data_IF_826623941693
#
_entry.id   IF_826623941693
#
_cell.length_a   1.000
_cell.length_b   1.000
_cell.length_c   1.000
_cell.angle_alpha   90.00
_cell.angle_beta   90.00
_cell.angle_gamma   90.00
#
_symmetry.space_group_name_H-M   'P 1'
#
loop_
_entity.id
_entity.type
_entity.pdbx_description
1 polymer ?
#
# COMPACT_ATOMS: atom_id res chain seq x y z
N UNK A 1 -5.40 -11.97 17.05
CA UNK A 1 -5.60 -13.57 16.48
C UNK A 1 -5.79 -14.54 17.89
N UNK A 2 -6.86 -15.27 17.71
CA UNK A 2 -7.29 -16.48 18.58
C UNK A 2 -6.67 -17.28 18.63
N UNK A 3 -6.08 -17.83 19.12
CA UNK A 3 -5.02 -18.80 19.45
C UNK A 3 -5.93 -20.30 19.77
N UNK A 4 -7.17 -19.95 20.19
CA UNK A 4 -7.96 -21.37 20.36
C UNK A 4 -9.01 -21.32 19.57
N UNK A 5 -9.37 -20.42 18.91
CA UNK A 5 -9.67 -21.12 17.28
C UNK A 5 -9.25 -20.64 16.59
N UNK A 6 -7.44 -20.62 15.98
CA UNK A 6 -6.93 -20.06 15.22
C UNK A 6 -7.55 -19.74 14.03
N UNK A 7 -8.28 -18.13 14.72
CA UNK A 7 -8.69 -17.27 13.78
C UNK A 7 -8.00 -15.70 13.99
N UNK A 8 -8.27 -15.00 12.64
CA UNK A 8 -8.25 -13.71 12.83
C UNK A 8 -9.81 -13.72 13.25
N UNK A 9 -9.99 -12.71 14.25
CA UNK A 9 -10.76 -11.94 14.15
C UNK A 9 -10.93 -10.24 14.13
N UNK A 10 -11.49 -10.03 13.57
CA UNK A 10 -12.06 -8.63 13.05
C UNK A 10 -12.38 -7.58 14.24
N UNK A 11 -11.53 -7.22 15.01
CA UNK A 11 -12.00 -6.26 15.79
C UNK A 11 -12.62 -4.69 15.27
N UNK A 12 -13.29 -3.94 15.64
CA UNK A 12 -13.67 -3.08 15.31
C UNK A 12 -12.92 -2.31 15.96
N UNK A 13 -11.91 -1.53 15.72
CA UNK A 13 -10.83 -0.47 16.30
C UNK A 13 -11.66 0.56 16.59
N UNK A 14 -12.41 0.81 17.43
CA UNK A 14 -12.39 2.27 18.30
C UNK A 14 -11.42 2.29 18.88
N UNK A 15 -9.95 3.01 18.50
CA UNK A 15 -8.96 3.32 18.88
C UNK A 15 -9.37 4.76 19.77
N UNK A 16 -9.40 5.56 20.90
CA UNK A 16 -9.56 6.77 21.50
C UNK A 16 -8.78 7.44 20.63
N UNK A 17 -9.54 8.89 20.04
CA UNK A 17 -8.42 10.08 18.97
C UNK A 17 -7.38 10.14 19.54
N UNK A 18 -6.98 9.65 20.66
CA UNK A 18 -5.75 10.43 20.72
C UNK A 18 -3.98 9.28 21.36
N UNK A 19 -4.66 8.09 21.40
CA UNK A 19 -3.40 7.43 21.13
C UNK A 19 -3.17 7.11 19.32
N UNK A 20 -2.48 7.73 18.85
CA UNK A 20 -2.11 7.99 17.55
C UNK A 20 -0.28 7.03 17.48
N UNK A 21 -0.56 5.71 17.61
CA UNK A 21 0.47 4.51 17.36
C UNK A 21 1.52 4.92 16.42
N UNK A 22 3.06 5.12 17.03
CA UNK A 22 4.36 5.21 15.97
C UNK A 22 4.48 4.58 14.29
N UNK A 23 2.72 3.46 14.40
CA UNK A 23 2.62 2.87 12.98
C UNK A 23 1.76 4.00 12.53
N UNK A 24 1.50 4.89 12.69
CA UNK A 24 0.20 5.50 11.99
C UNK A 24 0.44 6.59 11.18
N UNK A 25 1.79 6.84 10.91
CA UNK A 25 2.46 7.45 9.72
C UNK A 25 2.90 6.80 8.83
N UNK A 26 3.16 5.01 9.11
CA UNK A 26 3.34 4.25 7.91
C UNK A 26 2.06 3.56 7.13
N UNK A 27 0.87 3.86 7.33
CA UNK A 27 0.13 2.97 7.01
C UNK A 27 -0.07 3.46 5.36
N UNK A 28 -0.23 2.55 4.64
CA UNK A 28 -0.82 2.31 2.98
C UNK A 28 -2.39 2.07 3.04
N UNK A 29 -2.56 3.09 2.16
CA UNK A 29 -3.82 2.67 1.35
C UNK A 29 -4.02 2.67 0.21
N UNK A 30 -4.54 1.39 0.04
CA UNK A 30 -5.05 0.92 -1.37
C UNK A 30 -6.47 1.33 -2.04
N UNK A 31 -6.44 2.03 -3.14
CA UNK A 31 -7.31 2.62 -3.64
C UNK A 31 -7.65 2.35 -5.05
N UNK A 32 -8.68 1.43 -5.67
CA UNK A 32 -9.00 0.81 -6.97
C UNK A 32 -9.75 2.27 -7.38
N UNK A 33 -9.17 2.85 -8.73
CA UNK A 33 -10.42 3.73 -9.58
C UNK A 33 -10.87 2.80 -10.49
N UNK A 34 -11.64 2.90 -10.70
CA UNK A 34 -12.55 2.14 -12.39
C UNK A 34 -12.41 2.88 -13.26
N UNK A 35 -12.51 2.81 -13.87
CA UNK A 35 -12.36 3.74 -15.26
C UNK A 35 -13.96 3.01 -15.74
N UNK A 36 -14.81 4.26 -15.79
CA UNK A 36 -15.84 4.26 -16.05
C UNK A 36 -16.60 3.21 -17.73
N UNK A 37 -15.18 3.87 -19.08
CA UNK A 37 -15.27 3.79 -20.50
C UNK A 37 -14.94 2.85 -20.32
N UNK A 38 -13.66 2.40 -19.72
CA UNK A 38 -12.62 1.84 -20.56
C UNK A 38 -12.93 0.16 -19.54
N UNK A 39 -13.32 0.22 -18.41
CA UNK A 39 -13.44 -0.51 -17.72
C UNK A 39 -12.37 -1.11 -16.81
N UNK A 40 -10.71 -0.07 -16.70
CA UNK A 40 -9.80 -0.68 -16.57
C UNK A 40 -10.23 -0.34 -14.95
N UNK A 41 -9.66 -1.15 -14.31
CA UNK A 41 -8.99 -0.77 -13.03
C UNK A 41 -7.63 -0.36 -12.93
N UNK A 42 -7.10 0.83 -12.15
CA UNK A 42 -5.97 0.94 -11.71
C UNK A 42 -6.05 1.53 -10.16
N UNK A 43 -4.92 0.99 -9.71
CA UNK A 43 -4.90 0.43 -8.23
C UNK A 43 -3.53 2.22 -7.85
N UNK A 44 -4.13 2.57 -6.89
CA UNK A 44 -2.98 3.76 -6.21
C UNK A 44 -2.82 3.15 -4.45
N UNK A 45 -1.42 3.38 -4.27
CA UNK A 45 -1.22 3.20 -3.11
C UNK A 45 -0.54 4.84 -2.30
N UNK A 46 -1.74 4.80 -1.70
CA UNK A 46 -1.40 6.13 -0.69
C UNK A 46 0.11 5.81 0.57
N UNK A 47 1.07 6.34 0.88
CA UNK A 47 1.69 6.58 1.96
C UNK A 47 1.80 7.60 3.11
N UNK A 48 0.81 7.06 4.10
CA UNK A 48 1.25 8.34 4.73
C UNK A 48 2.52 9.19 5.21
N UNK A 49 3.65 8.00 5.40
CA UNK A 49 4.97 8.16 5.46
C UNK A 49 5.87 9.21 4.62
N UNK A 50 5.80 10.68 5.07
CA UNK A 50 6.87 11.41 4.32
C UNK A 50 7.82 10.90 4.11
N UNK A 51 8.96 10.44 4.95
CA UNK A 51 10.08 9.82 4.66
C UNK A 51 10.17 8.53 3.59
N UNK A 52 9.20 7.74 3.98
CA UNK A 52 8.85 6.47 3.13
C UNK A 52 8.60 6.89 1.71
N UNK A 53 7.81 8.06 1.64
CA UNK A 53 7.31 8.00 0.17
C UNK A 53 8.12 8.81 -0.50
N UNK A 54 8.93 10.05 -0.03
CA UNK A 54 10.01 10.52 -0.58
C UNK A 54 11.68 9.49 -0.94
N UNK A 55 11.86 8.10 -0.23
CA UNK A 55 12.65 7.18 -0.66
C UNK A 55 12.21 6.55 -1.38
N UNK A 56 10.56 6.18 -1.35
CA UNK A 56 10.48 5.66 -2.46
C UNK A 56 10.17 5.67 -3.93
N UNK A 57 9.56 7.40 -3.64
CA UNK A 57 9.71 8.12 -4.98
C UNK A 57 11.62 8.32 -5.79
N UNK A 58 12.15 8.57 -5.05
CA UNK A 58 13.97 8.32 -5.50
C UNK A 58 14.26 7.03 -5.86
N UNK A 59 13.75 5.92 -4.89
CA UNK A 59 14.68 4.57 -5.43
C UNK A 59 13.70 4.26 -6.64
N UNK A 60 12.22 4.78 -6.98
CA UNK A 60 11.31 3.85 -7.95
C UNK A 60 11.41 5.12 -8.92
N UNK A 61 12.29 6.31 -9.06
CA UNK A 61 12.62 7.71 -10.24
C UNK A 61 12.28 7.10 -11.58
N UNK A 62 13.04 6.05 -11.67
CA UNK A 62 13.43 4.92 -12.95
C UNK A 62 12.66 4.21 -13.38
N UNK A 63 11.59 3.35 -12.64
CA UNK A 63 11.21 2.29 -12.74
C UNK A 63 9.63 3.08 -13.30
N UNK A 64 9.32 2.03 -14.05
CA UNK A 64 7.93 2.44 -14.91
C UNK A 64 6.78 1.92 -14.23
N UNK A 65 7.18 0.34 -13.64
CA UNK A 65 6.57 -0.53 -12.80
C UNK A 65 6.62 -1.54 -12.19
N UNK A 66 6.07 -1.67 -11.30
CA UNK A 66 6.57 -2.80 -10.34
C UNK A 66 5.46 -4.53 -10.69
N UNK A 67 5.88 -5.37 -10.88
CA UNK A 67 5.45 -6.28 -10.96
C UNK A 67 5.20 -7.53 -9.52
N UNK A 68 3.91 -7.48 -8.71
CA UNK A 68 3.92 -8.04 -7.72
C UNK A 68 3.32 -9.77 -7.85
N UNK A 69 3.30 -10.08 -9.10
CA UNK A 69 2.66 -11.64 -9.31
C UNK A 69 3.24 -12.28 -8.74
N UNK A 70 4.60 -12.09 -8.91
CA UNK A 70 5.78 -13.34 -8.56
C UNK A 70 6.59 -13.53 -7.17
N UNK A 71 7.25 -14.61 -6.36
CA UNK A 71 7.48 -14.42 -5.38
C UNK A 71 8.95 -13.23 -5.18
N UNK A 72 9.70 -12.81 -6.34
CA UNK A 72 10.38 -11.73 -6.03
C UNK A 72 10.17 -10.81 -6.96
N UNK A 73 9.73 -9.29 -6.77
CA UNK A 73 9.53 -8.31 -7.48
C UNK A 73 10.45 -7.96 -8.62
N UNK A 74 9.74 -7.74 -9.37
CA UNK A 74 9.99 -7.35 -10.81
C UNK A 74 9.99 -5.78 -11.26
N UNK A 75 11.03 -5.12 -11.86
CA UNK A 75 11.11 -3.74 -12.39
C UNK A 75 10.93 -3.63 -14.06
N UNK A 76 9.86 -2.87 -14.24
CA UNK A 76 10.01 -2.26 -15.83
C UNK A 76 10.84 -0.74 -15.66
N UNK A 77 11.98 -1.14 -16.62
CA UNK A 77 12.44 0.58 -16.53
C UNK A 77 11.77 1.36 -17.14
N UNK A 78 12.27 2.43 -17.23
CA UNK A 78 11.70 3.82 -18.37
C UNK A 78 12.78 3.87 -19.50
N UNK A 79 12.41 3.56 -20.92
CA UNK A 79 12.72 4.10 -22.07
C UNK A 79 13.23 5.10 -21.84
N UNK A 80 14.63 5.40 -22.47
CA UNK A 80 15.45 6.70 -23.09
C UNK A 80 14.69 7.39 -23.86
#
# INVERSE_FOLDING_TARGET
WDKKEYKYKVVESLAPADEANELDHYVFVVRTRLDKETKNQTQYVDIKSAGLRNILRNVLQDVQGICLHEEKPSVILKSI
#
